data_IF_478739384718
#
_entry.id   IF_478739384718
#
_cell.length_a   1.000
_cell.length_b   1.000
_cell.length_c   1.000
_cell.angle_alpha   90.00
_cell.angle_beta   90.00
_cell.angle_gamma   90.00
#
_symmetry.space_group_name_H-M   'P 1'
#
loop_
_entity.id
_entity.type
_entity.pdbx_description
1 polymer ?
#
# COMPACT_ATOMS: atom_id res chain seq x y z
N UNK A 1 2.40 -12.74 13.08
CA UNK A 1 2.13 -13.50 11.70
C UNK A 1 2.29 -12.71 10.34
N UNK A 2 1.48 -11.94 10.08
CA UNK A 2 1.49 -11.55 8.63
C UNK A 2 2.43 -10.68 8.04
N UNK A 3 3.46 -10.08 8.82
CA UNK A 3 4.87 -9.42 8.23
C UNK A 3 5.92 -10.74 8.20
N UNK A 4 5.52 -11.97 8.81
CA UNK A 4 6.62 -13.63 8.64
C UNK A 4 6.09 -13.57 7.49
N UNK A 5 4.79 -13.99 6.86
CA UNK A 5 4.38 -14.78 5.57
C UNK A 5 4.63 -13.30 4.02
N UNK A 6 4.43 -12.56 4.59
CA UNK A 6 4.00 -11.28 3.57
C UNK A 6 4.89 -11.06 2.76
N UNK A 7 6.83 -10.49 3.98
CA UNK A 7 8.24 -10.75 3.87
C UNK A 7 8.74 -11.75 4.02
N UNK A 8 9.01 -12.08 4.95
CA UNK A 8 10.01 -12.95 5.48
C UNK A 8 10.19 -14.29 4.79
N UNK A 9 9.16 -14.72 4.64
CA UNK A 9 8.56 -16.04 3.91
C UNK A 9 8.66 -16.30 2.19
N UNK A 10 8.39 -14.93 2.03
CA UNK A 10 7.64 -14.93 0.90
C UNK A 10 8.67 -13.90 0.02
N UNK A 11 8.44 -12.63 -0.41
CA UNK A 11 9.06 -11.62 -0.43
C UNK A 11 10.65 -11.98 -0.02
N UNK A 12 10.92 -11.39 0.58
CA UNK A 12 12.45 -11.79 0.91
C UNK A 12 13.14 -13.17 0.47
N UNK A 13 12.47 -14.60 0.16
CA UNK A 13 13.24 -15.45 0.20
C UNK A 13 13.57 -15.41 -1.94
N UNK A 14 11.95 -14.85 -2.18
CA UNK A 14 12.04 -14.79 -3.86
C UNK A 14 13.01 -13.37 -4.26
N UNK A 15 13.09 -12.46 -3.33
CA UNK A 15 14.01 -11.20 -3.28
C UNK A 15 15.31 -11.79 -3.12
N UNK A 16 15.35 -12.98 -2.71
CA UNK A 16 17.17 -13.50 -2.22
C UNK A 16 17.34 -12.37 -1.46
N UNK A 17 17.07 -11.76 0.09
CA UNK A 17 16.94 -11.20 0.85
C UNK A 17 17.80 -11.92 2.09
N UNK A 18 16.65 -13.19 2.13
CA UNK A 18 17.08 -13.84 3.44
C UNK A 18 16.14 -15.15 3.34
N UNK A 19 16.80 -15.96 4.14
CA UNK A 19 16.16 -17.31 3.80
C UNK A 19 15.60 -17.62 4.82
N UNK A 20 14.29 -18.80 4.94
CA UNK A 20 14.34 -19.57 6.53
C UNK A 20 15.24 -20.70 6.66
N UNK A 21 15.49 -20.46 8.16
CA UNK A 21 16.62 -21.57 8.75
C UNK A 21 16.03 -23.03 9.16
N UNK A 22 14.86 -22.55 9.51
CA UNK A 22 13.78 -24.07 9.71
C UNK A 22 13.90 -25.04 9.11
N UNK A 23 14.62 -26.26 9.59
CA UNK A 23 14.46 -27.46 8.78
C UNK A 23 13.50 -27.95 8.77
N UNK A 24 12.69 -28.38 10.01
CA UNK A 24 11.54 -29.06 9.98
C UNK A 24 10.40 -28.64 8.62
N UNK A 25 10.03 -27.43 8.22
CA UNK A 25 9.26 -27.24 7.52
C UNK A 25 9.65 -27.47 5.80
N UNK A 26 8.72 -28.12 5.53
CA UNK A 26 8.96 -28.70 3.84
C UNK A 26 8.20 -28.07 2.85
N UNK A 27 7.27 -27.27 3.40
CA UNK A 27 6.35 -26.54 2.66
C UNK A 27 6.21 -25.12 2.73
N UNK A 28 7.63 -24.73 2.07
CA UNK A 28 7.56 -23.19 1.70
C UNK A 28 7.58 -22.51 0.64
N UNK A 29 7.21 -20.85 0.40
CA UNK A 29 7.26 -20.66 -0.66
C UNK A 29 9.15 -20.25 -1.33
N UNK A 30 10.00 -20.31 -0.24
CA UNK A 30 11.17 -20.29 -1.02
C UNK A 30 11.67 -21.91 -1.67
N UNK A 31 10.91 -22.72 -1.22
CA UNK A 31 10.55 -24.44 -2.01
C UNK A 31 10.20 -24.25 -2.89
N UNK A 32 9.12 -23.82 -3.45
CA UNK A 32 8.37 -23.43 -4.10
C UNK A 32 7.14 -24.39 -4.23
N UNK A 33 6.72 -24.86 -2.65
CA UNK A 33 5.54 -25.90 -2.32
C UNK A 33 4.43 -25.20 -1.32
N UNK A 34 4.33 -23.73 -1.09
CA UNK A 34 3.63 -23.67 0.04
C UNK A 34 2.66 -24.11 0.43
N UNK A 35 2.44 -24.22 1.49
CA UNK A 35 0.71 -25.17 2.03
C UNK A 35 -0.25 -23.75 1.63
N UNK A 36 -1.32 -24.46 1.48
CA UNK A 36 -2.97 -23.79 1.52
C UNK A 36 -2.50 -22.54 2.40
N UNK A 37 -2.53 -23.06 3.30
CA UNK A 37 -2.43 -22.61 4.89
C UNK A 37 -1.69 -20.60 4.89
N UNK A 38 -0.53 -21.25 4.18
CA UNK A 38 0.62 -20.34 3.74
C UNK A 38 0.32 -19.22 2.94
N UNK A 39 -0.70 -19.60 1.73
CA UNK A 39 -0.83 -18.88 0.06
C UNK A 39 -2.35 -18.02 1.16
N UNK A 40 -3.16 -18.26 1.81
CA UNK A 40 -3.60 -17.51 2.42
C UNK A 40 -3.16 -16.21 3.26
N UNK A 41 -2.12 -16.13 3.63
CA UNK A 41 -1.56 -14.99 4.55
C UNK A 41 -1.31 -13.44 3.53
N UNK A 42 -0.77 -13.89 2.22
CA UNK A 42 -0.45 -12.99 1.66
C UNK A 42 -1.81 -12.43 0.69
N UNK A 43 -2.59 -13.40 0.46
CA UNK A 43 -3.78 -12.98 -0.10
C UNK A 43 -4.71 -12.56 0.29
N UNK A 44 -5.87 -13.46 0.66
CA UNK A 44 -7.08 -13.87 1.91
C UNK A 44 -6.64 -12.77 2.83
N UNK A 45 -6.08 -13.10 3.63
CA UNK A 45 -5.74 -11.98 4.98
C UNK A 45 -5.73 -10.72 4.64
N UNK A 46 -4.17 -10.57 3.75
CA UNK A 46 -4.06 -9.09 3.58
C UNK A 46 -5.51 -8.69 3.30
N UNK A 47 -6.01 -8.97 2.46
CA UNK A 47 -7.32 -8.22 1.61
C UNK A 47 -8.72 -8.13 2.87
N UNK A 48 -8.59 -9.53 3.33
CA UNK A 48 -9.92 -9.16 5.03
C UNK A 48 -9.12 -7.81 5.81
N UNK A 49 -8.03 -7.90 5.99
CA UNK A 49 -7.55 -7.06 6.86
C UNK A 49 -7.17 -5.63 6.58
N UNK A 50 -7.18 -5.54 5.11
CA UNK A 50 -7.43 -4.19 4.56
C UNK A 50 -8.89 -3.27 4.26
N UNK A 51 -9.72 -4.38 4.05
CA UNK A 51 -10.70 -3.50 3.63
C UNK A 51 -11.84 -3.65 4.25
N UNK A 52 -11.92 -3.63 5.95
CA UNK A 52 -12.40 -3.72 6.93
C UNK A 52 -12.66 -2.66 7.76
N UNK A 53 -11.37 -2.11 7.64
CA UNK A 53 -10.86 -0.48 8.81
C UNK A 53 -10.75 0.28 7.03
N UNK A 54 -10.82 -0.33 5.80
CA UNK A 54 -10.53 1.13 4.94
C UNK A 54 -12.03 1.14 4.45
N UNK A 55 -13.43 0.35 4.71
CA UNK A 55 -14.94 0.35 4.59
C UNK A 55 -15.37 1.43 5.92
N UNK A 56 -15.12 0.83 7.23
CA UNK A 56 -15.27 1.54 8.25
C UNK A 56 -14.96 2.84 8.19
N UNK A 57 -13.29 3.71 7.82
CA UNK A 57 -13.28 4.56 7.09
C UNK A 57 -14.38 5.84 6.57
N UNK A 58 -14.14 5.18 4.96
CA UNK A 58 -14.89 5.60 4.24
C UNK A 58 -16.40 5.60 4.24
N UNK A 59 -16.99 4.57 5.20
CA UNK A 59 -18.38 4.80 5.42
C UNK A 59 -18.69 5.28 6.62
N UNK A 60 -17.80 6.26 7.58
CA UNK A 60 -17.95 6.06 8.71
C UNK A 60 -17.85 7.83 8.70
N UNK A 61 -16.85 8.59 8.18
CA UNK A 61 -16.71 9.82 7.94
C UNK A 61 -16.99 10.55 6.44
N UNK A 62 -17.42 12.03 6.85
CA UNK A 62 -17.06 12.89 5.80
C UNK A 62 -15.94 13.54 5.53
N UNK A 63 -14.81 13.54 5.81
CA UNK A 63 -13.80 13.80 5.97
C UNK A 63 -12.81 13.87 5.21
N UNK A 64 -12.78 14.39 3.88
CA UNK A 64 -11.80 14.10 3.03
C UNK A 64 -10.63 13.75 2.77
N UNK A 65 -9.84 14.53 3.94
CA UNK A 65 -8.31 13.71 4.07
C UNK A 65 -8.32 12.21 5.00
N UNK A 66 -9.24 11.90 5.65
CA UNK A 66 -9.73 11.04 6.34
C UNK A 66 -9.60 9.95 4.81
N UNK A 67 -10.32 9.98 4.04
CA UNK A 67 -10.90 9.56 2.95
C UNK A 67 -9.79 9.53 1.71
N UNK A 68 -8.95 10.42 1.65
CA UNK A 68 -7.68 10.41 0.93
C UNK A 68 -6.78 9.60 1.70
N UNK A 69 -6.43 9.49 3.23
CA UNK A 69 -5.47 8.48 3.59
C UNK A 69 -5.92 6.42 3.62
N UNK A 70 -7.10 6.67 3.38
CA UNK A 70 -7.96 5.38 3.49
C UNK A 70 -7.53 5.07 1.99
N UNK A 71 -7.53 5.56 0.68
CA UNK A 71 -7.63 5.41 -0.92
C UNK A 71 -6.06 5.20 -0.26
N UNK A 72 -5.22 6.23 -0.18
CA UNK A 72 -3.64 5.79 -0.53
C UNK A 72 -3.39 4.59 -0.19
N UNK A 73 -3.33 4.10 1.47
CA UNK A 73 -3.19 3.17 2.01
C UNK A 73 -3.97 2.15 1.35
N UNK A 74 -5.05 2.38 0.74
CA UNK A 74 -5.53 0.81 -0.09
C UNK A 74 -4.62 0.61 -1.15
N UNK A 75 -4.16 1.57 -2.17
CA UNK A 75 -3.56 1.16 -2.96
C UNK A 75 -1.93 1.05 -2.79
N UNK A 76 -1.45 1.13 -1.74
CA UNK A 76 -0.18 1.22 -1.43
C UNK A 76 0.03 -0.36 -1.09
N UNK A 77 -1.18 -0.95 -0.41
CA UNK A 77 -1.01 -2.35 0.13
C UNK A 77 -1.72 -3.26 -1.26
N UNK A 78 -2.56 -2.85 -1.75
CA UNK A 78 -3.16 -3.79 -3.10
C UNK A 78 -2.34 -3.46 -4.42
N UNK A 79 -1.48 -2.70 -4.87
CA UNK A 79 -0.56 -2.69 -5.26
C UNK A 79 0.50 -4.03 -5.28
N UNK A 80 0.52 -4.37 -4.12
CA UNK A 80 1.73 -5.57 -4.08
C UNK A 80 1.19 -6.87 -4.17
N UNK A 81 -0.57 -6.75 -3.68
CA UNK A 81 -1.21 -7.94 -4.13
C UNK A 81 -1.51 -8.71 -5.39
N UNK A 82 -1.95 -7.15 -5.84
CA UNK A 82 -1.81 -7.70 -7.39
C UNK A 82 -0.53 -7.77 -8.18
N UNK A 83 0.68 -7.49 -7.59
CA UNK A 83 1.75 -7.38 -8.30
C UNK A 83 2.52 -8.94 -7.92
N UNK A 84 1.68 -9.62 -6.80
CA UNK A 84 2.25 -11.32 -6.91
C UNK A 84 0.89 -11.94 -7.33
N UNK A 85 -0.27 -11.74 -7.73
CA UNK A 85 -1.29 -12.56 -8.17
C UNK A 85 -1.69 -12.64 -9.56
N UNK A 86 -1.24 -11.15 -10.08
CA UNK A 86 -2.17 -11.12 -11.38
C UNK A 86 -3.54 -9.83 -10.50
N UNK A 87 -4.46 -10.91 -11.44
CA UNK A 87 -6.12 -10.65 -11.24
C UNK A 87 -6.72 -10.78 -9.88
N UNK A 88 -7.15 -9.57 -9.19
CA UNK A 88 -7.48 -9.81 -7.90
C UNK A 88 -9.05 -9.12 -7.73
N UNK A 89 -9.72 -9.29 -6.12
CA UNK A 89 -10.66 -8.90 -5.95
C UNK A 89 -10.73 -7.29 -5.61
N UNK A 90 -10.98 -6.21 -6.36
CA UNK A 90 -10.75 -4.88 -6.37
C UNK A 90 -11.71 -4.02 -5.97
N UNK A 91 -12.41 -3.77 -6.89
CA UNK A 91 -13.81 -2.60 -7.60
C UNK A 91 -15.11 -3.33 -6.70
N UNK A 92 -15.39 -4.28 -6.80
CA UNK A 92 -16.41 -5.17 -6.44
C UNK A 92 -16.45 -5.07 -4.89
N UNK A 93 -15.24 -5.23 -4.16
CA UNK A 93 -15.06 -4.88 -2.56
C UNK A 93 -15.34 -3.64 -2.03
N UNK A 94 -15.48 -2.28 -2.71
CA UNK A 94 -15.69 -1.07 -1.77
C UNK A 94 -17.81 -1.44 -1.83
N UNK A 95 -18.18 -2.18 -2.65
CA UNK A 95 -19.74 -2.07 -2.57
C UNK A 95 -20.80 -3.27 -1.99
N UNK A 96 -19.54 -4.29 -1.81
CA UNK A 96 -19.96 -5.69 -1.19
C UNK A 96 -19.72 -6.06 0.53
N UNK A 97 -20.24 -6.52 1.28
CA UNK A 97 -19.89 -6.83 3.04
C UNK A 97 -18.80 -8.33 2.54
N UNK A 98 -18.87 -8.68 1.51
CA UNK A 98 -17.90 -10.06 1.48
C UNK A 98 -17.01 -9.33 0.60
N UNK A 99 -15.73 -10.65 1.39
CA UNK A 99 -14.65 -10.23 0.29
C UNK A 99 -14.42 -11.56 -0.78
N UNK A 100 -15.41 -12.34 -0.95
CA UNK A 100 -15.44 -13.13 -1.93
C UNK A 100 -16.58 -12.66 -2.96
N UNK A 101 -15.35 -11.86 -4.17
CA UNK A 101 -16.30 -11.22 -4.98
C UNK A 101 -15.50 -11.22 -6.70
N UNK A 102 -15.96 -10.77 -7.49
CA UNK A 102 -15.43 -11.51 -8.54
C UNK A 102 -13.88 -10.44 -8.77
N UNK A 103 -13.11 -11.04 -9.39
CA UNK A 103 -11.76 -10.75 -9.89
C UNK A 103 -12.19 -9.06 -11.04
N UNK A 104 -11.02 -8.51 -10.69
CA UNK A 104 -10.34 -7.43 -11.97
C UNK A 104 -9.61 -8.06 -12.40
N UNK A 105 -8.93 -8.01 -13.98
CA UNK A 105 -8.17 -8.07 -14.38
C UNK A 105 -6.97 -7.33 -13.86
N UNK A 106 -5.92 -7.22 -13.84
CA UNK A 106 -4.58 -6.61 -13.25
C UNK A 106 -4.61 -5.52 -13.72
N UNK A 107 -4.68 -5.11 -15.12
CA UNK A 107 -5.12 -3.86 -16.14
C UNK A 107 -6.09 -2.51 -15.36
N UNK A 108 -7.30 -3.61 -15.24
CA UNK A 108 -8.30 -2.71 -14.24
C UNK A 108 -8.19 -2.44 -13.05
N UNK A 109 -7.65 -3.37 -12.36
CA UNK A 109 -7.25 -2.88 -11.15
C UNK A 109 -5.83 -1.80 -11.07
N UNK A 110 -4.83 -1.72 -11.86
CA UNK A 110 -4.09 -0.59 -11.80
C UNK A 110 -4.67 0.62 -12.52
N UNK A 111 -5.41 0.74 -13.48
CA UNK A 111 -6.21 1.29 -13.96
C UNK A 111 -7.37 2.56 -12.50
N UNK A 112 -7.69 1.69 -11.70
CA UNK A 112 -8.65 1.85 -10.54
C UNK A 112 -7.85 2.25 -9.71
N UNK A 113 -6.73 1.93 -9.54
CA UNK A 113 -5.73 2.56 -8.50
C UNK A 113 -5.36 3.68 -8.58
N UNK A 114 -5.21 4.11 -9.96
CA UNK A 114 -4.40 5.26 -10.93
C UNK A 114 -5.55 6.56 -10.58
N UNK A 115 -6.68 6.08 -10.41
CA UNK A 115 -7.83 7.10 -10.24
C UNK A 115 -7.97 7.40 -8.92
N UNK A 116 -7.93 6.33 -7.76
CA UNK A 116 -7.81 6.53 -6.81
C UNK A 116 -6.74 7.23 -6.02
N UNK A 117 -5.53 7.20 -6.67
CA UNK A 117 -4.44 7.80 -6.14
C UNK A 117 -4.41 9.29 -6.88
N UNK A 118 -4.92 9.17 -7.70
CA UNK A 118 -4.82 11.09 -8.38
C UNK A 118 -5.70 11.85 -7.48
N UNK A 119 -6.98 10.97 -7.26
CA UNK A 119 -8.03 11.69 -6.24
C UNK A 119 -7.39 11.81 -4.61
N UNK A 120 -6.74 11.08 -4.55
CA UNK A 120 -5.61 11.07 -2.89
C UNK A 120 -4.58 12.23 -2.77
N UNK A 121 -4.30 12.35 -3.93
CA UNK A 121 -2.78 13.47 -4.71
C UNK A 121 -3.55 14.76 -4.41
N UNK A 122 -4.67 15.08 -4.99
CA UNK A 122 -5.31 16.32 -5.23
C UNK A 122 -6.23 16.75 -3.73
N UNK A 123 -6.63 16.04 -2.85
CA UNK A 123 -7.22 15.91 -2.36
C UNK A 123 -5.88 16.15 -1.05
N UNK A 124 -5.15 15.70 -0.94
CA UNK A 124 -4.21 16.24 0.26
C UNK A 124 -3.07 16.91 -0.15
N UNK A 125 -3.15 18.09 -1.99
CA UNK A 125 -2.35 18.95 -2.04
C UNK A 125 -2.81 19.82 -1.31
N UNK A 126 -4.27 20.47 -1.33
CA UNK A 126 -5.26 21.02 -1.15
C UNK A 126 -5.30 21.16 0.73
N UNK A 127 -4.60 20.24 1.02
CA UNK A 127 -4.99 20.84 2.59
C UNK A 127 -3.49 20.06 3.47
N UNK A 128 -2.45 20.66 2.37
CA UNK A 128 -0.82 20.40 2.99
C UNK A 128 -0.71 21.58 4.35
N UNK A 129 -1.53 22.33 4.59
CA UNK A 129 -1.48 23.42 5.35
C UNK A 129 -2.37 23.49 6.66
N UNK A 130 -2.92 21.88 6.49
CA UNK A 130 -3.13 21.35 7.94
C UNK A 130 -2.24 21.36 9.25
N UNK A 131 -2.66 21.89 10.38
CA UNK A 131 -1.51 21.32 11.25
C UNK A 131 -1.60 19.97 11.67
N UNK A 132 0.19 19.43 11.88
CA UNK A 132 -0.24 17.99 12.19
C UNK A 132 -0.56 17.29 13.56
N UNK A 133 -0.86 18.50 13.81
CA UNK A 133 -1.54 17.88 15.59
C UNK A 133 -3.38 16.96 14.58
N UNK A 134 -3.53 17.60 13.67
CA UNK A 134 -5.02 16.77 13.06
C UNK A 134 -5.02 15.54 13.15
N UNK A 135 -3.35 15.04 12.88
CA UNK A 135 -3.58 14.07 12.03
C UNK A 135 -2.52 13.38 13.10
N UNK A 136 -1.80 13.59 13.96
CA UNK A 136 -0.78 13.06 14.29
C UNK A 136 -0.89 11.87 15.33
N UNK A 137 -2.26 11.58 15.88
CA UNK A 137 -2.56 10.32 16.68
C UNK A 137 -2.69 9.24 16.25
N UNK A 138 -3.00 9.46 14.32
CA UNK A 138 -3.44 8.52 13.69
C UNK A 138 -2.05 8.16 12.91
N UNK A 139 -0.91 8.47 12.43
CA UNK A 139 -0.29 8.88 11.57
C UNK A 139 1.24 8.27 12.37
N UNK A 140 1.88 7.21 12.31
CA UNK A 140 2.88 6.59 12.66
C UNK A 140 4.50 7.01 11.62
N UNK A 141 3.80 7.16 10.73
CA UNK A 141 4.87 7.49 9.34
C UNK A 141 4.93 8.96 9.52
N UNK A 142 4.34 9.98 9.32
CA UNK A 142 4.93 10.96 8.78
C UNK A 142 4.33 11.91 10.17
N UNK A 143 3.94 11.85 11.73
CA UNK A 143 3.46 12.47 12.62
C UNK A 143 2.57 13.34 12.19
N UNK A 144 1.47 13.22 10.92
CA UNK A 144 0.45 13.86 10.65
C UNK A 144 1.05 15.07 9.60
N UNK A 145 2.07 14.65 8.90
CA UNK A 145 2.24 15.67 8.30
C UNK A 145 1.98 15.41 6.60
N UNK A 146 0.92 16.31 6.24
CA UNK A 146 0.27 16.07 4.94
C UNK A 146 0.97 15.79 3.34
N UNK A 147 2.16 17.14 3.25
CA UNK A 147 3.06 17.84 2.68
C UNK A 147 3.40 16.22 2.15
N UNK A 148 4.06 15.64 3.43
CA UNK A 148 5.30 14.71 2.98
C UNK A 148 4.33 13.51 2.73
N UNK A 149 3.08 13.25 3.32
CA UNK A 149 2.48 11.90 2.54
C UNK A 149 1.97 12.23 1.30
N UNK A 150 2.13 13.76 0.43
CA UNK A 150 1.85 14.17 -1.00
C UNK A 150 3.10 13.38 -1.34
N UNK A 151 3.95 13.70 -1.32
CA UNK A 151 5.35 13.15 -1.85
C UNK A 151 5.39 11.47 -1.64
N UNK A 152 4.79 11.08 -0.51
CA UNK A 152 4.85 9.36 -1.05
C UNK A 152 3.96 9.08 -1.67
N UNK A 153 2.75 9.59 -2.01
CA UNK A 153 1.37 9.36 -2.80
C UNK A 153 1.97 9.93 -4.34
N UNK A 154 2.82 10.65 -4.70
CA UNK A 154 3.21 11.22 -5.61
C UNK A 154 5.10 9.74 -5.64
N UNK A 155 5.01 9.64 -5.50
CA UNK A 155 6.45 8.61 -5.28
C UNK A 155 6.12 7.37 -5.49
N UNK A 156 4.53 7.17 -5.33
CA UNK A 156 3.85 5.59 -4.97
C UNK A 156 3.39 5.55 -6.81
N UNK A 157 2.98 6.74 -7.26
CA UNK A 157 2.07 6.60 -8.50
C UNK A 157 3.88 6.54 -9.18
N UNK A 158 4.41 7.47 -9.01
CA UNK A 158 6.04 7.18 -10.17
C UNK A 158 6.48 5.52 -10.06
N UNK A 159 6.46 5.13 -9.24
CA UNK A 159 6.52 3.22 -9.03
C UNK A 159 5.08 2.55 -9.85
N UNK A 160 4.16 2.57 -9.34
CA UNK A 160 3.45 2.15 -10.27
C UNK A 160 3.13 2.81 -11.94
N UNK A 161 3.76 3.58 -12.37
CA UNK A 161 4.00 4.06 -13.52
C UNK A 161 5.01 3.36 -13.92
N UNK A 162 6.10 3.42 -13.14
CA UNK A 162 7.23 2.43 -14.09
C UNK A 162 6.90 0.77 -14.54
N UNK A 163 6.32 0.47 -13.53
CA UNK A 163 5.65 -0.70 -13.86
C UNK A 163 4.83 -0.99 -14.76
N UNK A 164 4.26 -0.12 -15.40
CA UNK A 164 3.63 -0.30 -16.62
C UNK A 164 5.03 0.04 -17.97
N UNK A 165 5.83 0.07 -18.21
CA UNK A 165 6.63 0.83 -18.86
C UNK A 165 6.46 0.26 -20.81
N UNK A 166 7.12 -1.33 -20.26
CA UNK A 166 6.74 -2.18 -20.94
C UNK A 166 5.61 -2.33 -21.57
N UNK A 167 4.49 -2.42 -20.92
CA UNK A 167 3.15 -2.75 -21.23
C UNK A 167 2.04 -1.45 -21.95
N UNK A 168 2.28 -0.55 -21.43
CA UNK A 168 1.48 0.78 -21.58
C UNK A 168 2.33 1.89 -21.65
N UNK A 169 3.66 2.09 -22.44
CA UNK A 169 4.68 3.15 -22.74
C UNK A 169 4.10 4.45 -22.46
N UNK A 170 3.19 4.38 -23.11
CA UNK A 170 2.59 6.52 -23.56
C UNK A 170 1.52 6.50 -22.08
N UNK A 171 1.17 5.75 -21.38
CA UNK A 171 0.40 5.97 -19.85
C UNK A 171 1.34 6.09 -19.16
N UNK A 172 2.18 4.86 -18.72
CA UNK A 172 3.46 5.09 -18.04
C UNK A 172 4.29 6.13 -17.91
N UNK A 173 4.48 6.60 -19.36
CA UNK A 173 5.42 8.24 -19.62
C UNK A 173 4.32 9.47 -18.92
N UNK A 174 3.06 9.51 -19.05
CA UNK A 174 2.20 10.54 -18.65
C UNK A 174 1.94 10.48 -17.33
N UNK A 175 1.79 9.19 -16.43
CA UNK A 175 1.53 9.01 -15.03
C UNK A 175 2.88 9.64 -14.57
N UNK A 176 4.42 9.16 -15.05
CA UNK A 176 5.34 9.48 -14.45
C UNK A 176 5.67 10.85 -14.56
N UNK A 177 5.32 11.37 -15.60
CA UNK A 177 5.43 12.89 -15.50
C UNK A 177 4.77 13.61 -14.34
N UNK A 178 3.41 13.00 -14.56
CA UNK A 178 2.24 13.78 -13.25
C UNK A 178 3.32 13.72 -12.14
N UNK A 179 3.72 12.80 -11.75
CA UNK A 179 4.07 12.35 -10.36
C UNK A 179 5.42 13.17 -10.41
N UNK A 180 6.72 13.14 -11.03
CA UNK A 180 7.19 14.05 -11.03
C UNK A 180 6.89 15.62 -10.74
N UNK A 181 6.13 16.18 -11.67
CA UNK A 181 5.65 17.70 -11.46
C UNK A 181 5.13 17.61 -9.87
N UNK A 182 3.83 16.69 -9.78
CA UNK A 182 3.43 16.89 -8.21
C UNK A 182 4.65 17.01 -7.04
N UNK A 183 6.23 16.69 -7.09
CA UNK A 183 6.98 16.02 -6.07
C UNK A 183 6.89 15.19 -5.90
N UNK A 184 8.27 14.60 -5.85
CA UNK A 184 8.30 13.26 -5.40
C UNK A 184 9.34 13.20 -3.95
N UNK A 185 9.57 11.89 -3.30
CA UNK A 185 11.00 11.96 -2.43
C UNK A 185 11.95 11.72 -2.53
N UNK A 186 12.77 13.08 -2.47
CA UNK A 186 13.95 13.25 -3.05
C UNK A 186 15.19 13.29 -1.71
N UNK A 187 14.93 13.49 -0.43
CA UNK A 187 15.62 13.63 0.65
C UNK A 187 15.11 12.49 1.66
N UNK A 188 16.15 11.74 2.48
CA UNK A 188 16.10 10.62 3.31
C UNK A 188 14.99 10.99 4.49
N UNK A 189 14.90 12.32 4.88
CA UNK A 189 13.76 13.27 5.74
C UNK A 189 12.46 12.75 5.76
N UNK A 190 11.86 12.74 4.14
CA UNK A 190 11.19 12.31 3.25
C UNK A 190 10.61 10.74 3.73
N UNK A 191 11.52 10.18 3.78
CA UNK A 191 11.23 8.83 3.56
C UNK A 191 9.79 7.99 4.53
N UNK A 192 9.25 7.10 3.85
CA UNK A 192 8.14 6.40 4.68
C UNK A 192 8.25 5.44 5.13
N UNK A 193 8.44 5.53 6.47
CA UNK A 193 8.95 4.54 7.24
C UNK A 193 8.36 4.69 8.62
N UNK A 194 7.78 3.65 9.38
CA UNK A 194 7.15 3.41 10.59
C UNK A 194 8.56 3.41 11.42
N UNK A 195 8.59 4.35 12.53
CA UNK A 195 9.66 4.17 13.38
C UNK A 195 9.24 3.38 14.84
N UNK A 196 9.86 2.22 14.98
CA UNK A 196 10.04 1.93 16.64
C UNK A 196 9.57 2.78 17.53
N UNK A 197 8.79 2.84 18.53
CA UNK A 197 8.52 4.20 19.32
C UNK A 197 9.86 4.29 20.15
N UNK A 198 10.65 5.24 19.69
CA UNK A 198 11.78 5.43 20.69
C UNK A 198 11.35 5.06 22.33
N UNK A 199 11.37 4.29 23.09
CA UNK A 199 11.44 3.61 24.58
C UNK A 199 12.06 4.95 25.07
N UNK A 200 11.53 6.28 25.14
CA UNK A 200 12.11 7.33 25.86
C UNK A 200 11.32 6.91 27.20
N UNK A 201 11.41 5.90 28.11
CA UNK A 201 11.79 6.02 29.16
C UNK A 201 12.95 7.18 29.91
N UNK A 202 12.70 8.48 29.50
CA UNK A 202 13.61 9.39 30.74
C UNK A 202 14.04 8.52 31.31
N UNK A 203 15.95 8.49 31.15
CA UNK A 203 16.27 8.06 32.38
C UNK A 203 16.34 9.71 33.33
N UNK A 204 15.24 9.31 34.07
CA UNK A 204 15.69 10.08 35.32
C UNK A 204 16.85 9.60 35.90
#
# INVERSE_FOLDING_TARGET
>A
HMYQFNESLSGGPFGGYIGATVDTWQTKFETYNPSADWRKWPFANVITETYTPYKGIVGGTDDEVAIAFARLLRVAIMHRVTDSYGPIPYSQLESNESVYVAYDSQEAVYTKMFEELDEAIEILGRNTTLPAEAWNRYDAVYYGNIAQWLKYANSLKLRMAMRLSYVKPELAKAKAAEAIAGGVITANADNAAMHAAENRTTLI
#
